data_IF_678393950671
#
_entry.id   IF_678393950671
#
_cell.length_a   1.000
_cell.length_b   1.000
_cell.length_c   1.000
_cell.angle_alpha   90.00
_cell.angle_beta   90.00
_cell.angle_gamma   90.00
#
_symmetry.space_group_name_H-M   'P 1'
#
loop_
_entity.id
_entity.type
_entity.pdbx_description
1 polymer ?
#
# COMPACT_ATOMS: atom_id res chain seq x y z
N UNK A 1 -48.17 -16.43 46.21
CA UNK A 1 -48.10 -14.92 44.76
C UNK A 1 -47.45 -14.07 45.57
N UNK A 2 -47.24 -13.09 46.78
CA UNK A 2 -46.21 -12.46 47.04
C UNK A 2 -44.74 -12.15 46.77
N UNK A 3 -44.28 -13.69 46.77
CA UNK A 3 -43.20 -13.73 46.40
C UNK A 3 -42.07 -13.55 45.42
N UNK A 4 -43.17 -14.08 43.91
CA UNK A 4 -42.98 -14.07 42.74
C UNK A 4 -43.00 -12.43 42.21
N UNK A 5 -43.89 -11.67 42.50
CA UNK A 5 -44.15 -9.84 42.45
C UNK A 5 -42.28 -9.21 42.71
N UNK A 6 -42.42 -9.59 43.97
CA UNK A 6 -40.88 -8.87 44.14
C UNK A 6 -39.39 -9.30 43.64
N UNK A 7 -40.19 -10.91 43.00
CA UNK A 7 -38.65 -10.82 42.42
C UNK A 7 -38.40 -10.43 41.00
N UNK A 8 -39.88 -10.25 40.14
CA UNK A 8 -40.15 -9.39 39.05
C UNK A 8 -40.25 -8.46 38.57
N UNK A 9 -39.77 -7.43 40.02
CA UNK A 9 -39.40 -6.26 40.11
C UNK A 9 -38.03 -5.68 40.65
N UNK A 10 -37.36 -6.90 41.14
CA UNK A 10 -35.41 -6.59 40.56
C UNK A 10 -35.17 -7.12 39.84
N UNK A 11 -35.77 -7.70 39.01
CA UNK A 11 -35.68 -8.22 37.66
C UNK A 11 -35.40 -7.27 36.77
N UNK A 12 -36.49 -6.43 36.76
CA UNK A 12 -36.84 -5.39 36.20
C UNK A 12 -36.12 -4.06 36.08
N UNK A 13 -35.61 -3.78 37.22
CA UNK A 13 -34.43 -2.69 37.56
C UNK A 13 -33.26 -3.41 36.81
N UNK A 14 -33.20 -4.75 37.38
CA UNK A 14 -31.81 -4.96 36.52
C UNK A 14 -31.99 -4.40 35.18
N UNK A 15 -33.09 -4.96 34.25
CA UNK A 15 -33.15 -4.50 32.58
C UNK A 15 -32.86 -3.19 32.46
N UNK A 16 -33.49 -2.69 33.18
CA UNK A 16 -33.53 -0.94 33.08
C UNK A 16 -31.58 -0.63 32.92
N UNK A 17 -30.84 -1.26 34.43
CA UNK A 17 -29.88 -0.67 34.43
C UNK A 17 -28.66 -1.15 33.53
N UNK A 18 -28.99 -2.46 32.93
CA UNK A 18 -28.20 -2.88 31.88
C UNK A 18 -28.02 -2.34 30.76
N UNK A 19 -29.04 -0.91 30.52
CA UNK A 19 -28.74 -0.69 29.31
C UNK A 19 -27.67 1.21 29.05
N UNK A 20 -27.13 1.18 30.70
CA UNK A 20 -25.98 2.02 30.42
C UNK A 20 -25.04 1.35 29.49
N UNK A 21 -24.93 1.93 28.24
CA UNK A 21 -23.68 2.04 27.71
C UNK A 21 -22.41 2.00 28.52
N UNK A 22 -21.80 1.34 29.16
CA UNK A 22 -20.37 1.76 29.93
C UNK A 22 -19.51 2.12 28.12
N UNK A 23 -19.58 3.39 28.43
CA UNK A 23 -18.66 3.71 27.10
C UNK A 23 -17.76 3.82 27.36
N UNK A 24 -16.45 2.79 26.99
CA UNK A 24 -15.24 3.00 27.20
C UNK A 24 -14.85 3.83 26.63
N UNK A 25 -14.56 5.46 27.05
CA UNK A 25 -13.56 5.78 26.48
C UNK A 25 -12.30 6.06 26.62
N UNK A 26 -11.63 5.64 25.22
CA UNK A 26 -10.24 5.43 24.98
C UNK A 26 -9.82 7.31 24.99
N UNK A 27 -8.79 7.55 25.64
CA UNK A 27 -8.36 8.83 25.67
C UNK A 27 -7.35 8.98 24.48
N UNK A 28 -7.95 9.57 23.73
CA UNK A 28 -7.75 10.19 22.17
C UNK A 28 -8.07 11.16 21.88
N UNK A 29 -7.40 12.17 21.39
CA UNK A 29 -7.13 13.40 21.11
C UNK A 29 -7.64 13.28 19.82
N UNK A 30 -8.94 14.06 19.33
CA UNK A 30 -9.49 13.82 18.15
C UNK A 30 -8.47 14.70 16.96
N UNK A 31 -8.26 14.09 15.95
CA UNK A 31 -7.92 14.98 14.59
C UNK A 31 -8.60 16.33 14.26
N UNK A 32 -7.62 17.72 14.08
CA UNK A 32 -8.36 18.71 13.83
C UNK A 32 -8.42 18.43 12.33
N UNK A 33 -8.66 18.27 11.86
CA UNK A 33 -9.06 17.95 10.30
C UNK A 33 -8.70 19.21 9.43
N UNK A 34 -9.30 20.36 10.19
CA UNK A 34 -8.49 21.39 9.37
C UNK A 34 -7.99 22.35 9.28
N UNK A 35 -6.59 21.21 10.30
CA UNK A 35 -5.34 22.13 10.28
C UNK A 35 -3.92 20.80 9.64
N UNK A 36 -4.64 19.57 9.46
CA UNK A 36 -3.77 18.52 9.84
C UNK A 36 -3.74 17.65 8.78
N UNK A 37 -2.61 16.60 8.27
CA UNK A 37 -3.04 15.84 7.35
C UNK A 37 -2.57 14.57 7.71
N UNK A 38 -2.73 13.47 7.43
CA UNK A 38 -2.51 12.30 7.75
C UNK A 38 -1.48 11.48 6.40
N UNK A 39 -0.15 11.31 6.60
CA UNK A 39 0.48 11.06 5.56
C UNK A 39 0.96 8.98 6.33
N UNK A 40 1.45 8.18 5.08
CA UNK A 40 2.19 7.45 5.03
C UNK A 40 3.39 7.23 4.37
N UNK A 41 4.51 6.97 4.41
CA UNK A 41 5.83 6.79 3.78
C UNK A 41 6.04 5.49 3.36
N UNK A 42 5.99 5.49 2.35
CA UNK A 42 6.69 4.21 1.51
C UNK A 42 7.87 4.39 1.30
N UNK A 43 8.97 3.51 1.79
CA UNK A 43 10.79 3.38 1.48
C UNK A 43 10.44 2.53 0.12
N UNK A 44 10.85 3.22 -1.21
CA UNK A 44 10.40 2.28 -2.69
C UNK A 44 12.02 2.54 -3.15
N UNK A 45 13.10 2.61 -1.96
CA UNK A 45 14.38 2.27 -2.93
C UNK A 45 14.62 0.80 -3.33
N UNK A 46 15.40 0.37 -4.10
CA UNK A 46 16.49 1.07 -4.89
C UNK A 46 16.23 1.15 -6.17
N UNK A 47 17.32 1.77 -6.97
CA UNK A 47 17.75 1.96 -7.83
C UNK A 47 19.27 1.32 -8.45
N UNK A 48 19.56 0.24 -7.66
CA UNK A 48 20.30 -0.36 -7.49
C UNK A 48 20.24 -1.45 -6.15
N UNK A 49 20.82 -2.68 -7.04
CA UNK A 49 20.54 -4.10 -6.36
C UNK A 49 20.90 -4.44 -4.98
N UNK A 50 21.85 -3.51 -4.36
CA UNK A 50 22.31 -3.90 -3.20
C UNK A 50 21.97 -3.23 -2.08
N UNK A 51 21.98 -3.75 -1.05
CA UNK A 51 21.57 -3.26 0.48
C UNK A 51 20.61 -2.64 0.70
N UNK A 52 19.07 -3.68 1.47
CA UNK A 52 18.30 -3.21 2.46
C UNK A 52 18.55 -2.01 2.94
N UNK A 53 18.31 -0.91 2.50
CA UNK A 53 18.79 0.40 3.55
C UNK A 53 17.67 0.69 4.46
N UNK A 54 17.34 0.21 5.81
CA UNK A 54 16.79 0.29 6.70
C UNK A 54 16.60 1.60 6.98
N UNK A 55 15.43 2.31 7.20
CA UNK A 55 14.99 3.57 7.95
C UNK A 55 15.20 3.28 9.78
N UNK A 56 16.11 4.18 10.29
CA UNK A 56 16.26 3.44 11.45
C UNK A 56 15.44 4.57 12.31
N UNK A 57 15.27 5.48 11.93
CA UNK A 57 14.31 7.28 12.25
C UNK A 57 13.45 7.59 11.70
N UNK A 58 12.65 8.11 11.33
CA UNK A 58 11.85 9.17 10.70
C UNK A 58 11.25 10.57 11.65
N UNK A 59 11.49 11.61 11.14
CA UNK A 59 10.83 12.75 11.83
C UNK A 59 10.54 13.41 10.54
N UNK A 60 9.41 14.03 10.54
CA UNK A 60 8.40 15.38 10.28
C UNK A 60 8.36 16.46 11.01
N UNK A 61 9.45 17.79 10.43
CA UNK A 61 9.22 19.28 10.37
C UNK A 61 9.97 18.83 12.18
N UNK A 62 10.96 17.76 12.11
CA UNK A 62 12.22 17.68 12.94
C UNK A 62 11.43 17.37 13.83
N UNK A 63 10.45 17.37 14.13
CA UNK A 63 9.84 16.29 15.38
C UNK A 63 9.89 14.93 15.32
N UNK A 64 10.23 13.43 15.75
CA UNK A 64 10.05 12.60 15.94
C UNK A 64 9.51 11.80 15.86
N UNK A 65 9.19 11.16 14.68
CA UNK A 65 7.77 10.00 14.64
C UNK A 65 7.89 8.69 14.74
N UNK A 66 9.00 8.23 14.41
CA UNK A 66 9.50 7.07 14.43
C UNK A 66 10.47 6.38 14.80
N UNK A 67 11.00 6.07 15.89
CA UNK A 67 12.34 5.28 15.98
C UNK A 67 12.34 3.83 15.72
N UNK A 68 13.05 3.20 15.44
CA UNK A 68 13.33 1.65 14.98
C UNK A 68 14.79 1.32 15.62
N UNK A 69 14.82 0.12 16.19
CA UNK A 69 16.09 -0.40 16.84
C UNK A 69 16.29 -1.89 16.03
N UNK A 70 15.75 -1.79 14.84
CA UNK A 70 15.50 -3.21 14.03
C UNK A 70 14.95 -3.04 12.60
N UNK A 71 15.54 -3.38 11.58
CA UNK A 71 15.23 -3.20 10.53
C UNK A 71 13.38 -3.71 9.90
N UNK A 72 12.60 -2.76 10.54
CA UNK A 72 10.91 -2.95 10.49
C UNK A 72 10.30 -2.75 9.07
N UNK A 73 10.94 -2.88 8.10
CA UNK A 73 10.64 -2.97 6.52
C UNK A 73 10.14 -1.36 5.93
N UNK A 74 9.65 -1.50 4.79
CA UNK A 74 9.46 0.26 4.07
C UNK A 74 8.54 0.83 3.91
N UNK A 75 7.37 0.51 4.87
CA UNK A 75 6.28 1.46 5.02
C UNK A 75 6.29 1.63 6.44
N UNK A 76 5.84 3.14 6.77
CA UNK A 76 5.65 3.82 7.78
C UNK A 76 4.57 4.85 7.74
N UNK A 77 3.44 4.66 9.08
CA UNK A 77 3.77 3.88 9.89
C UNK A 77 3.57 2.14 9.89
N UNK A 78 4.95 1.96 10.62
CA UNK A 78 4.39 -0.05 10.41
C UNK A 78 3.57 -0.34 11.77
N UNK A 79 2.56 0.46 12.16
CA UNK A 79 1.42 -0.62 13.13
C UNK A 79 0.32 -0.73 12.63
N UNK A 80 -0.10 -0.67 13.76
CA UNK A 80 -2.48 -0.80 13.71
C UNK A 80 -2.99 0.69 12.88
N UNK A 81 -2.09 1.42 13.14
CA UNK A 81 -2.09 2.79 12.77
C UNK A 81 -1.16 3.17 11.20
N UNK A 82 -2.03 3.10 10.23
CA UNK A 82 -1.38 3.52 8.83
C UNK A 82 -0.80 4.72 8.52
N UNK A 83 -1.60 6.06 8.77
CA UNK A 83 -1.08 7.01 8.99
C UNK A 83 -0.57 7.48 10.22
N UNK A 84 0.77 9.00 10.00
CA UNK A 84 1.24 10.08 10.84
C UNK A 84 0.28 11.05 10.71
N UNK A 85 -0.06 11.42 11.43
CA UNK A 85 -0.60 13.07 11.90
C UNK A 85 0.59 14.08 11.40
N UNK A 86 0.32 15.17 10.66
CA UNK A 86 0.98 15.98 10.06
C UNK A 86 0.76 17.76 9.87
N UNK A 87 0.81 18.48 10.27
CA UNK A 87 0.39 19.64 9.83
C UNK A 87 0.11 20.01 7.78
N UNK A 88 -0.94 20.50 8.09
CA UNK A 88 -1.43 20.41 6.67
C UNK A 88 -0.57 21.49 5.72
N UNK A 89 -0.33 21.69 4.66
CA UNK A 89 0.90 22.71 3.78
C UNK A 89 2.02 21.58 3.45
N UNK A 90 3.52 22.15 3.56
CA UNK A 90 4.49 22.23 3.25
C UNK A 90 4.95 20.80 4.76
N UNK A 91 5.33 19.84 4.43
CA UNK A 91 6.04 18.99 5.59
C UNK A 91 7.49 18.63 5.63
N UNK A 92 8.45 18.67 6.02
CA UNK A 92 9.77 18.11 5.86
C UNK A 92 9.92 16.73 6.28
N UNK A 93 10.21 15.91 5.35
CA UNK A 93 10.73 14.56 6.07
C UNK A 93 12.43 14.71 6.00
N UNK A 94 12.37 13.81 7.40
CA UNK A 94 14.22 13.80 7.55
C UNK A 94 13.95 12.01 8.14
N UNK A 95 15.09 11.31 7.05
CA UNK A 95 15.09 9.75 7.48
C UNK A 95 16.55 9.67 7.62
N UNK A 96 16.86 8.67 8.70
CA UNK A 96 18.34 8.35 9.61
C UNK A 96 18.64 6.78 9.17
N UNK A 97 19.39 6.41 8.79
CA UNK A 97 19.93 4.87 9.14
C UNK A 97 21.04 5.00 10.23
N UNK A 98 21.52 3.29 9.79
CA UNK A 98 22.53 2.97 10.93
C UNK A 98 22.57 3.13 12.56
N UNK A 99 23.10 1.90 13.26
CA UNK A 99 23.00 1.59 14.58
C UNK A 99 22.84 2.58 15.74
N UNK A 100 23.54 3.62 14.96
CA UNK A 100 23.45 5.12 16.28
C UNK A 100 21.70 5.92 15.75
N UNK A 101 21.45 5.51 14.82
CA UNK A 101 20.75 6.23 14.21
C UNK A 101 20.52 7.49 14.10
N UNK A 102 21.92 8.17 13.78
CA UNK A 102 21.95 9.49 14.00
C UNK A 102 22.66 9.48 12.38
N UNK A 103 22.65 8.68 11.16
CA UNK A 103 23.43 9.26 10.45
C UNK A 103 22.11 9.42 8.84
N UNK A 104 22.21 10.89 8.97
CA UNK A 104 21.60 11.39 7.76
C UNK A 104 20.92 10.61 6.24
N UNK A 105 20.00 10.52 6.06
CA UNK A 105 19.87 9.61 4.56
C UNK A 105 18.70 10.35 3.80
N UNK A 106 18.11 10.97 4.27
CA UNK A 106 16.93 11.92 3.14
C UNK A 106 16.35 12.62 4.00
N UNK A 107 16.48 14.43 3.49
CA UNK A 107 15.93 15.22 3.68
C UNK A 107 15.44 16.30 2.66
N UNK A 108 13.83 15.87 2.64
CA UNK A 108 12.99 16.87 1.69
C UNK A 108 11.72 17.52 2.11
N UNK A 109 11.45 18.25 1.44
CA UNK A 109 10.07 18.93 1.62
C UNK A 109 8.79 18.19 0.84
N UNK A 110 7.61 18.04 0.84
CA UNK A 110 6.40 17.86 -0.08
C UNK A 110 5.61 18.27 1.08
N UNK A 111 4.15 18.58 -0.41
CA UNK A 111 2.96 19.37 0.18
C UNK A 111 2.02 18.63 0.47
N UNK A 112 0.64 17.93 2.05
CA UNK A 112 -0.02 17.59 2.33
C UNK A 112 -1.24 18.61 1.96
N UNK A 113 -2.59 17.97 1.90
CA UNK A 113 -3.76 19.23 1.88
C UNK A 113 -4.23 18.60 3.48
N UNK A 114 -5.06 19.41 4.26
CA UNK A 114 -5.69 19.66 5.32
C UNK A 114 -6.84 18.30 5.01
N UNK A 115 -7.02 17.70 6.27
CA UNK A 115 -8.25 16.46 6.19
C UNK A 115 -8.07 15.42 5.37
N UNK A 116 -7.00 15.20 4.72
CA UNK A 116 -6.87 14.27 3.46
C UNK A 116 -5.71 13.33 3.79
N UNK A 117 -5.99 12.14 3.77
CA UNK A 117 -5.01 10.82 3.62
C UNK A 117 -4.19 10.92 2.66
N UNK A 118 -2.48 10.57 2.54
CA UNK A 118 -1.54 10.81 1.66
C UNK A 118 -0.73 9.67 1.24
N UNK A 119 -0.09 8.98 0.83
CA UNK A 119 0.85 7.56 0.44
C UNK A 119 2.07 8.70 0.10
N UNK A 120 3.07 8.71 0.55
CA UNK A 120 4.26 9.62 0.01
C UNK A 120 5.51 8.63 -0.26
N UNK A 121 5.96 8.41 -1.48
CA UNK A 121 6.60 7.34 -2.45
C UNK A 121 8.32 7.99 -1.86
N UNK A 122 8.99 7.38 -1.34
CA UNK A 122 10.29 7.51 -1.48
C UNK A 122 10.80 6.73 -2.13
N UNK A 123 11.45 7.39 -3.57
CA UNK A 123 11.78 6.86 -4.97
C UNK A 123 13.57 6.53 -5.60
N UNK A 124 13.54 8.11 -5.15
CA UNK A 124 15.05 8.76 -5.49
C UNK A 124 14.76 9.73 -4.73
N UNK A 125 16.52 9.52 -3.67
CA UNK A 125 17.30 10.16 -2.69
C UNK A 125 17.34 11.77 -3.17
N UNK A 126 17.82 12.22 -4.63
CA UNK A 126 17.68 12.87 -5.11
C UNK A 126 16.28 14.16 -5.16
N UNK A 127 15.38 13.57 -4.94
CA UNK A 127 14.29 13.93 -5.50
C UNK A 127 12.79 14.34 -3.98
N UNK A 128 12.29 15.31 -4.15
CA UNK A 128 11.08 14.75 -3.19
C UNK A 128 10.59 14.07 -3.15
N UNK A 129 9.30 13.31 -2.30
CA UNK A 129 8.84 12.18 -2.42
C UNK A 129 7.53 12.51 -3.37
N UNK A 130 7.50 11.58 -4.10
CA UNK A 130 5.81 11.70 -4.88
C UNK A 130 5.16 10.91 -3.80
N UNK A 131 4.05 12.67 -3.75
CA UNK A 131 3.19 11.98 -2.85
C UNK A 131 1.29 11.76 -3.98
N UNK A 132 0.71 11.23 -3.27
CA UNK A 132 -0.65 10.88 -4.02
C UNK A 132 -1.79 10.78 -2.98
N UNK A 133 -2.87 11.50 -2.69
CA UNK A 133 -4.07 11.17 -2.45
C UNK A 133 -4.78 9.90 -2.08
N UNK A 134 -4.87 9.20 -1.15
CA UNK A 134 -5.58 8.33 -0.43
C UNK A 134 -6.93 8.59 -0.83
N UNK A 135 -7.73 7.40 -1.12
CA UNK A 135 -8.91 7.26 -0.98
C UNK A 135 -9.58 7.56 0.57
N UNK A 136 -10.45 8.41 0.47
CA UNK A 136 -11.08 8.67 2.30
C UNK A 136 -12.55 7.84 1.89
N UNK A 137 -13.03 7.94 0.48
CA UNK A 137 -14.41 6.54 0.90
C UNK A 137 -13.99 5.24 -0.06
N UNK A 138 -14.36 4.31 0.18
CA UNK A 138 -14.09 3.01 -0.23
C UNK A 138 -15.17 2.93 -1.24
N UNK A 139 -15.64 2.29 -2.71
CA UNK A 139 -17.03 2.30 -3.20
C UNK A 139 -17.90 1.18 -2.26
N UNK A 140 -19.21 1.14 -2.29
CA UNK A 140 -19.34 0.38 -0.64
C UNK A 140 -19.51 -0.92 -2.37
N UNK A 141 -19.45 -1.89 -2.11
CA UNK A 141 -20.06 -3.42 -2.52
C UNK A 141 -20.53 -4.08 -1.94
N UNK A 142 -21.61 -5.11 -2.37
CA UNK A 142 -22.84 -6.18 -1.51
C UNK A 142 -21.56 -7.03 -0.85
N UNK A 143 -21.51 -7.08 0.80
CA UNK A 143 -20.72 -7.81 1.04
C UNK A 143 -21.11 -9.73 0.94
N UNK A 144 -22.09 -10.02 0.22
CA UNK A 144 -22.90 -11.71 0.37
C UNK A 144 -22.36 -11.87 -1.74
N UNK A 145 -22.73 -10.71 -1.92
CA UNK A 145 -22.47 -11.14 -3.51
C UNK A 145 -21.68 -11.15 -4.35
N UNK A 146 -20.74 -10.00 -4.10
CA UNK A 146 -19.67 -8.94 -4.91
C UNK A 146 -18.19 -10.00 -4.24
N UNK A 147 -17.45 -9.68 -5.04
CA UNK A 147 -15.66 -10.34 -5.37
C UNK A 147 -14.82 -9.26 -5.35
N UNK A 148 -15.27 -7.81 -5.08
CA UNK A 148 -14.16 -6.69 -6.25
C UNK A 148 -13.66 -6.87 -4.90
N UNK A 149 -12.42 -6.30 -5.26
CA UNK A 149 -11.36 -5.59 -4.61
C UNK A 149 -10.95 -4.41 -5.46
N UNK A 150 -10.42 -3.28 -5.03
CA UNK A 150 -10.21 -1.91 -5.50
C UNK A 150 -8.89 -2.02 -5.70
N UNK A 151 -8.09 -1.01 -6.61
CA UNK A 151 -7.10 -1.30 -7.09
C UNK A 151 -6.19 0.10 -7.65
N UNK A 152 -5.47 0.63 -6.82
CA UNK A 152 -4.87 1.64 -7.74
C UNK A 152 -3.30 1.46 -8.03
N UNK A 153 -3.04 2.02 -9.22
CA UNK A 153 -1.70 1.52 -9.58
C UNK A 153 -0.90 3.40 -9.65
N UNK A 154 0.67 2.75 -9.11
CA UNK A 154 1.30 4.24 -8.54
C UNK A 154 2.61 3.40 -9.86
N UNK A 155 3.23 4.37 -11.25
CA UNK A 155 4.55 4.13 -11.87
C UNK A 155 6.10 5.01 -11.54
N UNK A 156 6.75 4.37 -10.39
CA UNK A 156 7.97 5.08 -10.35
C UNK A 156 9.14 4.37 -11.34
N UNK A 157 9.08 3.67 -12.03
CA UNK A 157 10.13 2.50 -12.93
C UNK A 157 10.77 3.58 -13.70
N UNK A 158 12.09 3.57 -13.60
CA UNK A 158 13.11 3.99 -14.86
C UNK A 158 13.67 3.22 -15.88
N UNK A 159 14.29 3.62 -16.83
CA UNK A 159 15.29 2.52 -17.91
C UNK A 159 16.26 2.37 -17.19
N UNK A 160 16.87 1.48 -17.65
CA UNK A 160 18.36 1.45 -17.49
C UNK A 160 19.68 1.75 -16.57
N UNK A 161 19.16 3.67 -16.86
CA UNK A 161 20.37 4.56 -16.85
C UNK A 161 20.10 4.83 -15.43
N UNK A 162 18.71 4.67 -15.00
CA UNK A 162 18.18 5.22 -13.61
C UNK A 162 17.72 6.57 -13.58
N UNK A 163 17.61 7.44 -14.55
CA UNK A 163 17.30 8.50 -14.74
C UNK A 163 15.86 8.81 -15.91
N UNK A 164 16.34 7.91 -16.85
CA UNK A 164 15.34 8.35 -17.88
C UNK A 164 13.78 7.18 -17.24
N UNK A 165 12.44 8.04 -17.35
CA UNK A 165 11.21 6.97 -16.85
C UNK A 165 11.25 6.04 -18.36
N UNK A 166 10.98 5.02 -17.55
CA UNK A 166 9.83 4.03 -18.70
C UNK A 166 9.54 4.12 -19.19
N UNK A 167 8.33 5.46 -19.16
CA UNK A 167 7.37 6.09 -19.76
C UNK A 167 5.82 5.34 -19.14
N UNK A 168 4.82 5.23 -19.96
CA UNK A 168 3.64 4.85 -19.43
C UNK A 168 3.32 3.13 -19.36
N UNK A 169 2.73 2.80 -18.54
CA UNK A 169 3.23 1.00 -17.62
C UNK A 169 1.47 0.60 -17.94
N UNK A 170 1.04 -0.83 -17.93
CA UNK A 170 -0.14 -1.11 -18.15
C UNK A 170 0.05 -2.24 -17.27
N UNK A 171 -0.86 -1.92 -16.30
CA UNK A 171 -1.13 -3.34 -15.33
C UNK A 171 -1.69 -4.49 -15.55
N UNK A 172 -1.86 -5.20 -15.64
CA UNK A 172 -2.27 -6.58 -15.91
C UNK A 172 -2.70 -7.98 -14.95
N UNK A 173 -3.76 -8.40 -14.50
CA UNK A 173 -3.53 -9.72 -14.37
C UNK A 173 -3.45 -10.66 -14.43
N UNK A 174 -2.28 -11.58 -14.66
CA UNK A 174 -1.82 -12.94 -15.71
C UNK A 174 -3.22 -13.81 -14.53
N UNK A 175 -3.82 -14.71 -15.42
CA UNK A 175 -4.66 -15.91 -14.82
C UNK A 175 -4.22 -17.05 -15.85
N UNK A 176 -3.77 -18.13 -15.57
CA UNK A 176 -3.89 -19.48 -15.88
C UNK A 176 -5.12 -19.75 -16.21
N UNK A 177 -5.81 -20.61 -17.69
CA UNK A 177 -6.88 -21.76 -17.51
C UNK A 177 -7.71 -22.29 -16.83
N UNK A 178 -7.38 -22.22 -15.68
CA UNK A 178 -7.57 -23.11 -14.94
C UNK A 178 -7.10 -23.15 -13.18
N UNK A 179 -5.95 -22.43 -13.22
CA UNK A 179 -5.35 -22.07 -11.50
C UNK A 179 -3.99 -21.57 -12.01
N UNK A 180 -3.06 -21.93 -12.63
CA UNK A 180 -1.92 -21.45 -12.89
C UNK A 180 -0.72 -22.06 -14.28
N UNK A 181 -1.18 -22.30 -15.39
CA UNK A 181 -0.32 -23.00 -16.22
C UNK A 181 -1.25 -21.97 -17.93
N UNK A 182 -0.21 -22.06 -18.98
CA UNK A 182 -0.55 -21.64 -19.87
C UNK A 182 -1.56 -22.59 -20.85
N UNK A 183 -2.84 -21.63 -21.32
CA UNK A 183 -2.95 -20.54 -22.22
C UNK A 183 -3.01 -19.64 -20.88
N UNK A 184 -2.19 -18.04 -21.08
CA UNK A 184 -2.35 -17.17 -20.06
C UNK A 184 -3.89 -16.63 -20.57
N UNK A 185 -4.61 -16.12 -19.55
CA UNK A 185 -5.33 -14.78 -19.90
C UNK A 185 -5.03 -13.72 -18.70
N UNK A 186 -4.89 -12.06 -19.70
CA UNK A 186 -4.95 -11.15 -19.25
C UNK A 186 -6.14 -10.18 -19.24
N UNK A 187 -5.71 -9.62 -17.91
CA UNK A 187 -7.07 -9.08 -17.64
C UNK A 187 -6.87 -7.25 -16.99
N UNK A 188 -7.33 -6.55 -17.46
CA UNK A 188 -6.16 -5.13 -18.03
C UNK A 188 -6.83 -4.53 -16.46
N UNK A 189 -6.12 -4.02 -16.11
CA UNK A 189 -6.23 -2.75 -14.40
C UNK A 189 -6.30 -1.77 -14.74
N UNK A 190 -4.96 -1.31 -14.46
CA UNK A 190 -4.84 -0.09 -14.78
C UNK A 190 -3.61 0.34 -15.76
N UNK A 191 -3.72 1.71 -15.74
CA UNK A 191 -2.51 2.09 -16.70
C UNK A 191 -2.22 3.81 -15.97
N UNK A 192 -0.90 4.10 -16.08
CA UNK A 192 -0.15 5.65 -15.70
C UNK A 192 1.19 5.86 -16.08
N UNK A 193 1.36 6.77 -16.39
CA UNK A 193 2.55 7.52 -16.63
C UNK A 193 3.39 7.50 -15.59
N UNK A 194 4.43 8.05 -15.87
CA UNK A 194 5.97 8.20 -14.79
C UNK A 194 5.43 9.00 -14.18
N UNK A 195 5.44 8.85 -12.90
CA UNK A 195 5.14 10.04 -11.22
C UNK A 195 3.67 10.07 -11.72
N UNK A 196 2.25 9.30 -11.85
CA UNK A 196 1.60 9.40 -11.86
C UNK A 196 0.56 8.13 -10.95
N UNK A 197 -0.28 8.38 -10.46
CA UNK A 197 -1.37 7.39 -10.68
C UNK A 197 -2.86 7.02 -10.97
N UNK A 198 -3.12 6.25 -11.02
CA UNK A 198 -4.51 5.86 -11.70
C UNK A 198 -5.18 6.22 -11.00
N UNK A 199 -6.77 6.38 -11.40
CA UNK A 199 -7.88 5.91 -10.65
C UNK A 199 -7.81 4.75 -9.75
N UNK A 200 -9.10 4.30 -8.73
CA UNK A 200 -9.14 3.62 -8.24
C UNK A 200 -10.21 2.46 -9.17
N UNK A 201 -9.48 1.13 -9.49
CA UNK A 201 -10.60 0.59 -10.30
C UNK A 201 -10.65 -0.91 -10.12
N UNK A 202 -12.00 -1.09 -10.10
CA UNK A 202 -12.63 -2.21 -9.37
C UNK A 202 -11.99 -3.80 -10.32
N UNK A 203 -11.57 -4.62 -9.25
CA UNK A 203 -10.93 -6.09 -9.88
C UNK A 203 -11.98 -6.83 -9.46
N UNK A 204 -12.28 -7.77 -10.11
CA UNK A 204 -13.21 -9.05 -9.65
C UNK A 204 -12.50 -10.38 -9.63
N UNK A 205 -12.39 -10.93 -8.28
CA UNK A 205 -12.07 -11.62 -7.41
C UNK A 205 -12.91 -13.23 -8.30
N UNK A 206 -11.78 -13.78 -8.35
CA UNK A 206 -12.26 -15.27 -8.59
C UNK A 206 -12.54 -16.06 -7.66
N UNK A 207 -13.83 -16.11 -7.28
CA UNK A 207 -13.85 -17.49 -6.40
C UNK A 207 -13.66 -19.06 -6.88
N UNK A 208 -12.25 -19.38 -6.75
CA UNK A 208 -11.71 -20.64 -6.97
C UNK A 208 -12.97 -21.47 -6.49
N UNK A 209 -12.45 -22.83 -6.10
CA UNK A 209 -13.31 -24.08 -5.72
C UNK A 209 -13.47 -24.16 -4.32
N UNK A 210 -12.98 -22.76 -3.73
CA UNK A 210 -12.64 -22.51 -2.01
C UNK A 210 -14.36 -22.45 -1.56
N UNK A 211 -14.99 -22.82 -0.84
CA UNK A 211 -16.44 -22.32 0.02
C UNK A 211 -16.63 -20.91 0.46
N UNK A 212 -17.54 -20.62 -0.57
CA UNK A 212 -17.65 -19.03 -0.04
C UNK A 212 -17.68 -18.06 0.65
N UNK A 213 -16.92 -18.44 1.78
CA UNK A 213 -16.78 -17.37 2.55
C UNK A 213 -15.19 -16.77 2.50
N UNK A 214 -13.88 -17.45 1.93
CA UNK A 214 -12.71 -16.81 1.83
C UNK A 214 -12.53 -15.78 1.56
N UNK A 215 -13.48 -15.02 0.58
CA UNK A 215 -13.23 -13.29 0.24
C UNK A 215 -11.94 -13.20 -0.48
N UNK A 216 -10.88 -14.10 -0.71
CA UNK A 216 -9.85 -14.00 -1.54
C UNK A 216 -9.19 -14.87 -2.22
N UNK A 217 -8.83 -14.19 -3.35
CA UNK A 217 -7.74 -14.88 -4.33
C UNK A 217 -6.21 -14.74 -3.73
N UNK A 218 -5.75 -16.20 -3.82
CA UNK A 218 -4.27 -16.38 -3.71
C UNK A 218 -3.61 -16.74 -4.80
N UNK A 219 -2.54 -16.35 -4.64
CA UNK A 219 -1.35 -17.09 -6.07
C UNK A 219 -1.96 -16.30 -7.34
N UNK A 220 -2.37 -14.97 -7.29
CA UNK A 220 -2.64 -14.41 -8.54
C UNK A 220 -0.91 -13.67 -8.63
N UNK A 221 -0.89 -13.58 -10.18
CA UNK A 221 0.29 -12.89 -11.04
C UNK A 221 -0.46 -11.78 -11.60
N UNK A 222 0.67 -10.97 -11.42
CA UNK A 222 0.87 -9.44 -12.09
C UNK A 222 1.96 -9.15 -13.32
N UNK A 223 1.57 -8.76 -14.70
CA UNK A 223 2.31 -8.42 -15.80
C UNK A 223 2.26 -7.21 -15.87
N UNK A 224 2.98 -6.15 -16.36
CA UNK A 224 2.89 -4.80 -16.84
C UNK A 224 3.74 -5.06 -18.56
N UNK A 225 2.62 -3.97 -19.25
CA UNK A 225 2.62 -3.37 -20.50
C UNK A 225 3.92 -2.46 -20.81
N UNK A 226 4.47 -1.78 -22.04
CA UNK A 226 4.69 -0.78 -22.20
C UNK A 226 3.70 -0.35 -23.20
N UNK A 227 3.33 1.21 -23.61
CA UNK A 227 2.81 1.65 -24.22
C UNK A 227 2.72 1.55 -25.50
N UNK A 228 4.10 0.57 -26.33
CA UNK A 228 4.10 -0.35 -27.67
C UNK A 228 3.36 -1.78 -27.67
N UNK A 229 2.64 -1.96 -26.32
CA UNK A 229 1.97 -3.72 -25.81
C UNK A 229 3.20 -4.42 -26.00
N UNK A 230 4.13 -4.24 -25.77
CA UNK A 230 5.14 -5.21 -25.64
C UNK A 230 5.30 -5.44 -24.06
N UNK A 231 5.18 -6.72 -23.30
CA UNK A 231 5.41 -7.29 -22.06
C UNK A 231 6.90 -6.80 -21.68
N UNK A 232 7.08 -6.08 -19.89
CA UNK A 232 8.23 -5.93 -19.51
C UNK A 232 9.18 -7.19 -19.53
N UNK A 233 10.03 -7.40 -19.99
CA UNK A 233 11.23 -8.25 -20.06
C UNK A 233 12.31 -7.59 -18.72
N UNK A 234 13.00 -8.64 -18.16
CA UNK A 234 13.89 -8.74 -17.35
C UNK A 234 15.02 -9.77 -17.41
N UNK A 235 16.13 -9.73 -17.03
CA UNK A 235 17.31 -10.79 -16.96
C UNK A 235 16.84 -11.66 -15.66
N UNK A 236 16.63 -12.88 -15.97
CA UNK A 236 16.46 -13.32 -14.26
C UNK A 236 18.32 -13.92 -13.88
N UNK A 237 17.78 -14.12 -13.09
CA UNK A 237 19.23 -14.61 -12.37
C UNK A 237 20.57 -16.74 -13.04
N UNK A 238 19.25 -16.92 -13.63
CA UNK A 238 18.93 -18.01 -13.83
C UNK A 238 19.88 -18.40 -15.34
N UNK A 239 19.48 -17.22 -16.66
CA UNK A 239 19.65 -17.30 -17.86
C UNK A 239 20.51 -16.30 -18.64
N UNK A 240 20.98 -14.95 -18.19
CA UNK A 240 21.62 -14.08 -18.53
C UNK A 240 20.91 -13.62 -19.79
N UNK A 241 19.61 -14.34 -20.74
CA UNK A 241 19.18 -13.90 -21.46
C UNK A 241 17.82 -13.29 -21.09
N UNK A 242 17.28 -12.28 -21.56
CA UNK A 242 16.06 -11.58 -21.23
C UNK A 242 14.91 -12.14 -21.03
N UNK A 243 13.69 -12.13 -20.49
CA UNK A 243 12.27 -13.44 -20.46
C UNK A 243 11.71 -12.21 -19.57
N UNK A 244 9.94 -12.86 -19.99
CA UNK A 244 8.71 -12.13 -19.47
C UNK A 244 8.83 -12.07 -18.26
N UNK A 245 8.64 -10.64 -17.64
CA UNK A 245 8.61 -10.31 -16.44
C UNK A 245 7.14 -10.27 -15.78
N UNK A 246 7.19 -11.26 -14.72
CA UNK A 246 5.79 -11.52 -13.90
C UNK A 246 6.05 -11.40 -12.42
N UNK A 247 5.17 -10.60 -11.77
CA UNK A 247 5.36 -10.58 -10.23
C UNK A 247 4.49 -11.90 -9.98
N UNK A 248 4.77 -12.57 -8.91
CA UNK A 248 3.60 -14.11 -8.40
C UNK A 248 3.24 -14.13 -6.76
N UNK A 249 2.61 -14.44 -6.57
CA UNK A 249 2.33 -14.79 -5.10
C UNK A 249 1.21 -14.13 -4.10
N UNK A 250 1.13 -12.78 -5.08
CA UNK A 250 0.21 -12.18 -4.49
C UNK A 250 -1.32 -13.15 -3.93
N UNK A 251 -2.02 -12.36 -2.80
CA UNK A 251 -3.22 -12.52 -2.62
C UNK A 251 -3.95 -11.06 -1.99
N UNK A 252 -5.63 -11.30 -2.67
CA UNK A 252 -6.09 -9.97 -2.85
C UNK A 252 -7.25 -10.15 -2.24
N UNK A 253 -7.82 -9.58 -1.29
CA UNK A 253 -9.17 -9.97 -0.25
C UNK A 253 -10.26 -8.76 -1.05
N UNK A 254 -11.58 -9.05 -1.03
CA UNK A 254 -12.92 -8.68 -1.13
C UNK A 254 -13.14 -7.45 -0.41
N UNK A 255 -13.32 -6.21 -0.84
CA UNK A 255 -13.30 -5.32 0.16
C UNK A 255 -12.40 -4.25 0.26
N UNK A 256 -11.08 -4.91 0.38
CA UNK A 256 -9.94 -4.12 0.11
C UNK A 256 -9.70 -3.30 -0.82
N UNK A 257 -9.14 -1.94 -0.70
CA UNK A 257 -8.41 -1.07 -1.82
C UNK A 257 -6.81 -1.55 -1.20
N UNK A 258 -6.51 -1.71 -2.74
CA UNK A 258 -4.65 -1.49 -3.26
C UNK A 258 -4.35 -0.53 -3.10
N UNK A 259 -3.12 -0.03 -3.34
CA UNK A 259 -2.15 -0.01 -4.44
C UNK A 259 -1.04 -0.44 -4.65
N UNK A 260 -0.89 -0.63 -5.55
CA UNK A 260 0.03 -1.22 -6.56
C UNK A 260 0.80 -0.27 -6.84
N UNK A 261 2.16 -0.54 -6.65
CA UNK A 261 3.51 0.63 -7.08
C UNK A 261 4.31 0.03 -7.49
N UNK A 262 4.99 0.08 -8.46
CA UNK A 262 6.03 0.05 -9.14
C UNK A 262 7.13 0.55 -9.37
N UNK A 263 8.83 0.04 -8.64
CA UNK A 263 9.79 1.44 -8.42
C UNK A 263 10.73 0.34 -9.14
N UNK A 264 11.93 1.34 -8.67
CA UNK A 264 13.14 1.09 -9.18
C UNK A 264 13.97 1.41 -10.84
N UNK A 265 14.39 0.48 -11.53
CA UNK A 265 15.17 0.34 -12.67
C UNK A 265 15.17 -1.40 -13.83
N UNK A 266 14.56 -1.17 -14.85
CA UNK A 266 15.31 -2.20 -15.70
C UNK A 266 16.93 -2.07 -15.34
N UNK A 267 17.81 -3.11 -15.80
CA UNK A 267 19.28 -2.89 -15.81
C UNK A 267 19.52 -3.40 -17.33
N UNK A 268 20.91 -3.51 -17.14
CA UNK A 268 21.51 -4.46 -18.74
C UNK A 268 21.51 -5.84 -18.70
N UNK A 269 21.81 -5.97 -16.81
CA UNK A 269 21.96 -7.41 -16.19
C UNK A 269 21.00 -7.84 -15.36
N UNK A 270 21.06 -8.91 -14.50
CA UNK A 270 20.83 -9.12 -13.19
C UNK A 270 21.10 -8.68 -12.36
N UNK A 271 22.69 -8.33 -12.13
CA UNK A 271 23.23 -7.22 -11.13
C UNK A 271 22.89 -5.92 -11.34
N UNK A 272 22.50 -5.60 -11.87
CA UNK A 272 22.12 -3.99 -12.65
C UNK A 272 20.31 -3.54 -12.37
N UNK A 273 19.44 -4.37 -11.88
CA UNK A 273 18.26 -4.19 -12.82
C UNK A 273 17.76 -4.23 -11.19
N UNK A 274 16.59 -3.58 -10.70
CA UNK A 274 15.90 -3.50 -9.60
C UNK A 274 14.42 -2.97 -9.94
N UNK A 275 13.63 -3.74 -10.24
CA UNK A 275 11.86 -4.16 -11.18
C UNK A 275 11.40 -4.49 -9.80
N UNK A 276 10.42 -3.60 -9.26
CA UNK A 276 9.95 -4.23 -8.12
C UNK A 276 8.55 -3.61 -8.19
N UNK A 277 7.44 -5.11 -7.83
CA UNK A 277 5.75 -4.36 -7.64
C UNK A 277 5.95 -4.63 -6.20
N UNK A 278 5.24 -3.81 -5.26
CA UNK A 278 4.70 -3.36 -3.97
C UNK A 278 3.45 -3.36 -3.81
N UNK A 279 2.47 -4.05 -3.17
CA UNK A 279 1.11 -3.65 -2.42
C UNK A 279 0.90 -2.76 -1.50
N UNK A 280 0.22 -1.88 -1.07
CA UNK A 280 0.07 -1.71 -0.05
C UNK A 280 -1.66 -1.60 0.46
N UNK A 281 -2.46 -1.75 1.49
CA UNK A 281 -3.56 -2.22 1.75
C UNK A 281 -3.99 -0.95 2.36
N UNK A 282 -5.19 -0.47 2.11
CA UNK A 282 -5.88 0.83 2.15
C UNK A 282 -6.61 0.97 3.46
N UNK A 283 -7.40 -0.14 3.14
CA UNK A 283 -8.48 -0.28 4.32
C UNK A 283 -8.43 -1.86 5.03
#
# INVERSE_FOLDING_TARGET
MKKILTLVSVLMVFLLASCEKNVITFNSTDIDLTKSAEVRLVYDLPLVASTTLNITRLAYNDKLVSEVSTALGGIYPNSAAKYHVVPAGTVKVDTYTGTTKDVPHFSKTFDVTAGKKHTAFLYDLTQPPYVIQDEDVFPASDPWADTLCYIKFVNLLYKADGVTPYGTLYLKGRRGAGTTASPYVYINLASCGFKESSALIPYKLLKGTATVWSGTESGLAFVVYDAAGNLLQYYPSSSGALTNWAATGFSLAKGRGWIFHMNGKVGATYATQAIRLSTIALN
#
